data_IF_368491621835
#
_entry.id   IF_368491621835
#
_cell.length_a   1.000
_cell.length_b   1.000
_cell.length_c   1.000
_cell.angle_alpha   90.00
_cell.angle_beta   90.00
_cell.angle_gamma   90.00
#
_symmetry.space_group_name_H-M   'P 1'
#
loop_
_entity.id
_entity.type
_entity.pdbx_description
1 polymer ?
#
# COMPACT_ATOMS: atom_id res chain seq x y z
N UNK A 1 -10.53 22.13 -13.97
CA UNK A 1 -11.53 22.93 -13.04
C UNK A 1 -13.04 22.56 -13.07
N UNK A 2 -13.22 21.15 -13.89
CA UNK A 2 -15.05 21.48 -14.05
C UNK A 2 -15.52 19.29 -13.81
N UNK A 3 -14.06 18.48 -13.24
CA UNK A 3 -14.76 17.47 -13.31
C UNK A 3 -14.93 16.75 -12.03
N UNK A 4 -14.87 18.01 -10.81
CA UNK A 4 -14.61 17.86 -9.43
C UNK A 4 -15.96 17.95 -8.76
N UNK A 5 -16.95 18.60 -9.47
CA UNK A 5 -18.39 18.56 -8.86
C UNK A 5 -19.22 17.75 -8.63
N UNK A 6 -18.95 16.77 -9.94
CA UNK A 6 -20.15 15.58 -10.05
C UNK A 6 -19.93 14.02 -8.85
N UNK A 7 -19.02 14.37 -8.28
CA UNK A 7 -18.84 13.15 -7.13
C UNK A 7 -19.60 13.13 -6.16
N UNK A 8 -20.49 13.98 -5.33
CA UNK A 8 -20.80 14.93 -4.11
C UNK A 8 -22.22 14.69 -4.14
N UNK A 9 -22.91 14.36 -5.26
CA UNK A 9 -24.60 14.23 -5.71
C UNK A 9 -25.04 12.95 -5.43
N UNK A 10 -23.91 11.78 -5.39
CA UNK A 10 -24.49 10.19 -5.67
C UNK A 10 -24.03 9.82 -4.55
N UNK A 11 -24.56 10.20 -3.41
CA UNK A 11 -24.45 9.47 -1.72
C UNK A 11 -26.17 10.11 -1.26
N UNK A 12 -26.55 10.85 -1.67
CA UNK A 12 -28.05 11.01 -1.48
C UNK A 12 -29.67 10.51 -1.65
N UNK A 13 -29.34 9.28 -2.24
CA UNK A 13 -30.41 8.24 -2.62
C UNK A 13 -31.05 7.11 -2.38
N UNK A 14 -31.77 6.82 -1.40
CA UNK A 14 -32.62 5.95 -0.80
C UNK A 14 -32.35 4.63 -0.84
N UNK A 15 -31.74 3.81 0.61
CA UNK A 15 -31.99 2.48 1.33
C UNK A 15 -33.59 2.29 0.94
N UNK A 16 -33.64 0.94 0.32
CA UNK A 16 -34.80 0.17 0.31
C UNK A 16 -34.53 -0.86 1.29
N UNK A 17 -34.91 -1.22 2.07
CA UNK A 17 -35.05 -2.21 3.00
C UNK A 17 -36.13 -3.37 1.83
N UNK A 18 -35.23 -4.35 1.44
CA UNK A 18 -35.72 -5.94 1.25
C UNK A 18 -34.78 -7.46 2.24
N UNK A 19 -36.13 -7.75 2.41
CA UNK A 19 -36.00 -9.14 3.69
C UNK A 19 -35.64 -10.41 2.44
N UNK A 20 -34.65 -10.93 2.68
CA UNK A 20 -34.72 -12.11 2.03
C UNK A 20 -34.67 -13.63 2.79
N UNK A 21 -35.13 -14.89 2.40
CA UNK A 21 -35.20 -15.84 3.33
C UNK A 21 -33.92 -16.69 3.04
N UNK A 22 -32.62 -17.97 3.62
CA UNK A 22 -32.21 -18.61 3.11
C UNK A 22 -32.59 -19.73 2.82
N UNK A 23 -32.18 -19.98 1.38
CA UNK A 23 -32.10 -21.08 0.94
C UNK A 23 -31.02 -21.22 -0.46
N UNK A 24 -30.14 -22.08 -0.70
CA UNK A 24 -29.60 -22.24 -2.43
C UNK A 24 -28.30 -21.53 -2.73
N UNK A 25 -26.84 -21.84 -1.61
CA UNK A 25 -25.94 -21.57 -1.65
C UNK A 25 -25.22 -22.33 -3.06
N UNK A 26 -24.65 -20.98 -3.88
CA UNK A 26 -24.12 -21.51 -4.75
C UNK A 26 -22.92 -20.77 -5.11
N UNK A 27 -21.85 -20.74 -4.98
CA UNK A 27 -20.66 -20.05 -4.89
C UNK A 27 -20.36 -19.42 -5.55
N UNK A 28 -20.37 -17.72 -5.77
CA UNK A 28 -20.02 -17.47 -6.14
C UNK A 28 -19.39 -15.85 -5.82
N UNK A 29 -18.32 -15.70 -5.04
CA UNK A 29 -17.39 -15.15 -4.38
C UNK A 29 -16.88 -13.80 -5.28
N UNK A 30 -17.88 -12.74 -5.50
CA UNK A 30 -16.81 -11.66 -5.11
C UNK A 30 -17.76 -10.75 -4.92
N UNK A 31 -17.72 -10.56 -3.72
CA UNK A 31 -18.59 -9.46 -2.61
C UNK A 31 -17.95 -8.90 -1.87
N UNK A 32 -18.24 -7.67 -2.27
CA UNK A 32 -17.29 -5.83 -1.53
C UNK A 32 -17.54 -6.20 -0.48
N UNK A 33 -17.40 -5.05 0.26
CA UNK A 33 -17.17 -4.29 2.01
C UNK A 33 -18.56 -5.09 2.38
N UNK A 34 -18.35 -5.39 3.13
CA UNK A 34 -19.77 -5.63 4.47
C UNK A 34 -19.72 -4.42 5.22
N UNK A 35 -20.52 -3.47 5.39
CA UNK A 35 -20.65 -2.58 6.37
C UNK A 35 -21.56 -3.24 7.59
N UNK A 36 -20.88 -3.56 8.75
CA UNK A 36 -22.34 -3.70 9.65
C UNK A 36 -22.51 -1.95 10.35
N UNK A 37 -23.70 -1.60 9.88
CA UNK A 37 -24.07 -0.44 10.65
C UNK A 37 -25.02 -1.20 12.38
N UNK A 38 -24.24 -0.50 13.62
CA UNK A 38 -25.24 -0.88 14.49
C UNK A 38 -25.31 0.53 15.43
N UNK A 39 -26.62 0.71 15.91
CA UNK A 39 -26.85 1.51 16.39
C UNK A 39 -26.99 1.29 18.05
N UNK A 40 -25.98 1.75 18.83
CA UNK A 40 -25.98 1.88 20.05
C UNK A 40 -26.99 2.65 20.69
N UNK A 41 -27.81 2.55 21.51
CA UNK A 41 -28.94 3.48 22.13
C UNK A 41 -28.59 4.35 23.43
N UNK A 42 -27.74 4.30 23.67
CA UNK A 42 -26.84 4.46 24.82
C UNK A 42 -26.27 5.82 24.95
N UNK A 43 -25.71 5.99 23.86
CA UNK A 43 -25.31 7.86 23.73
C UNK A 43 -25.45 7.77 21.76
N UNK A 44 -25.89 8.68 21.86
CA UNK A 44 -25.67 9.39 20.44
C UNK A 44 -25.24 9.70 19.54
N UNK A 45 -23.74 8.65 19.64
CA UNK A 45 -22.93 8.97 18.37
C UNK A 45 -22.67 7.59 17.39
N UNK A 46 -22.54 7.98 16.15
CA UNK A 46 -22.58 6.87 15.06
C UNK A 46 -21.05 6.39 15.59
N UNK A 47 -21.03 5.21 16.16
CA UNK A 47 -19.89 4.31 16.22
C UNK A 47 -20.05 3.68 14.48
N UNK A 48 -18.85 3.95 13.66
CA UNK A 48 -18.48 3.34 12.45
C UNK A 48 -17.77 2.67 12.71
N UNK A 49 -17.39 1.44 12.90
CA UNK A 49 -16.33 -0.29 12.90
C UNK A 49 -16.59 0.30 11.53
N UNK A 50 -15.26 0.06 10.94
CA UNK A 50 -14.64 0.05 10.11
C UNK A 50 -13.88 -1.57 9.90
N UNK A 51 -14.52 -3.14 10.27
CA UNK A 51 -13.74 -3.89 9.96
C UNK A 51 -12.74 -3.80 8.80
N UNK A 52 -12.09 -3.62 8.93
CA UNK A 52 -10.43 -3.67 7.62
C UNK A 52 -10.43 -5.35 7.95
N UNK A 53 -11.02 -5.85 7.42
CA UNK A 53 -10.94 -7.18 7.09
C UNK A 53 -9.51 -7.31 5.76
N UNK A 54 -8.29 -7.41 6.54
CA UNK A 54 -7.45 -7.63 5.37
C UNK A 54 -7.62 -8.94 5.02
N UNK A 55 -7.73 -9.67 4.27
CA UNK A 55 -7.64 -11.07 3.69
C UNK A 55 -7.04 -11.89 4.25
N UNK A 56 -6.54 -12.04 5.40
CA UNK A 56 -5.35 -12.74 5.67
C UNK A 56 -6.13 -14.21 5.47
N UNK A 57 -5.98 -14.90 4.49
CA UNK A 57 -5.79 -16.16 3.86
C UNK A 57 -4.73 -16.85 4.89
N UNK A 58 -5.25 -17.07 6.43
CA UNK A 58 -4.49 -18.21 6.99
C UNK A 58 -4.99 -19.27 6.43
N UNK A 59 -4.55 -20.26 5.61
CA UNK A 59 -4.35 -21.23 5.44
C UNK A 59 -3.96 -22.53 7.24
N UNK A 60 -5.09 -22.76 8.25
CA UNK A 60 -4.83 -23.18 8.74
C UNK A 60 -4.29 -24.93 8.50
N UNK A 61 -3.13 -24.62 8.37
CA UNK A 61 -2.14 -25.85 8.53
C UNK A 61 -1.74 -26.47 9.38
N UNK A 62 -2.44 -27.35 10.04
CA UNK A 62 -2.12 -28.69 11.48
C UNK A 62 -0.31 -28.95 10.86
N UNK A 63 0.01 -28.49 11.80
CA UNK A 63 1.83 -29.13 11.60
C UNK A 63 2.12 -30.43 11.15
N UNK A 64 2.77 -30.29 10.10
CA UNK A 64 3.64 -30.85 9.52
C UNK A 64 4.62 -30.20 8.87
N UNK A 65 5.97 -31.30 9.23
CA UNK A 65 7.16 -30.96 8.78
C UNK A 65 7.42 -31.23 7.07
N UNK A 66 7.07 -29.88 7.00
CA UNK A 66 6.91 -29.57 5.25
C UNK A 66 8.46 -29.17 4.92
N UNK A 67 9.32 -30.35 4.12
CA UNK A 67 10.71 -29.54 3.73
C UNK A 67 10.27 -28.54 2.54
N UNK A 68 10.80 -27.18 3.53
CA UNK A 68 10.50 -25.75 2.32
C UNK A 68 11.43 -26.12 1.37
N UNK A 69 11.17 -25.88 0.05
CA UNK A 69 12.17 -26.16 -0.85
C UNK A 69 13.24 -25.53 -1.13
N UNK A 70 14.57 -26.07 -0.95
CA UNK A 70 15.43 -24.32 -1.32
C UNK A 70 15.38 -23.46 -2.44
N UNK A 71 14.65 -23.88 -3.38
CA UNK A 71 14.21 -22.94 -4.24
C UNK A 71 13.82 -21.75 -3.60
N UNK A 72 12.82 -21.96 -3.25
CA UNK A 72 11.46 -20.98 -2.44
C UNK A 72 12.33 -20.34 -1.55
N UNK A 73 13.38 -20.76 -0.72
CA UNK A 73 14.26 -20.64 0.25
C UNK A 73 15.07 -19.33 -0.31
N UNK A 74 16.03 -19.88 -1.49
CA UNK A 74 16.76 -19.10 -1.68
C UNK A 74 16.07 -17.48 -2.25
N UNK A 75 14.88 -17.47 -2.83
CA UNK A 75 14.03 -16.40 -3.05
C UNK A 75 13.47 -15.63 -2.56
N UNK A 76 13.13 -16.40 -1.22
CA UNK A 76 12.62 -15.24 0.17
C UNK A 76 14.18 -14.40 1.11
N UNK A 77 14.95 -15.35 0.73
CA UNK A 77 16.40 -14.64 1.31
C UNK A 77 16.63 -13.20 0.31
N UNK A 78 16.20 -13.18 -1.41
CA UNK A 78 16.48 -12.43 -2.47
C UNK A 78 15.48 -11.31 -2.09
N UNK A 79 14.45 -11.59 -2.35
CA UNK A 79 13.19 -10.66 -1.88
C UNK A 79 13.41 -9.57 -0.58
N UNK A 80 14.03 -10.54 0.21
CA UNK A 80 14.09 -9.51 1.73
C UNK A 80 15.29 -8.67 1.44
N UNK A 81 16.19 -9.18 0.81
CA UNK A 81 17.82 -7.93 0.48
C UNK A 81 17.33 -7.03 -0.36
N UNK A 82 16.27 -7.20 -1.64
CA UNK A 82 16.12 -6.32 -2.44
C UNK A 82 15.35 -5.20 -1.70
N UNK A 83 14.33 -5.80 -0.93
CA UNK A 83 13.57 -4.74 -0.01
C UNK A 83 14.30 -3.96 1.23
N UNK A 84 15.36 -4.54 1.63
CA UNK A 84 16.10 -3.73 2.10
C UNK A 84 17.20 -2.92 1.42
N UNK A 85 17.54 -3.15 0.25
CA UNK A 85 18.17 -2.16 -0.42
C UNK A 85 17.09 -1.07 -1.52
N UNK A 86 15.67 -1.55 -0.88
CA UNK A 86 14.73 -0.19 -1.08
C UNK A 86 14.52 0.80 -0.08
N UNK A 87 14.55 0.45 0.99
CA UNK A 87 14.39 0.93 2.29
C UNK A 87 16.04 1.92 1.85
N UNK A 88 17.26 1.22 2.03
CA UNK A 88 18.32 1.68 1.28
C UNK A 88 18.38 2.86 0.57
N UNK A 89 17.89 2.37 -0.57
CA UNK A 89 17.52 3.82 -1.24
C UNK A 89 17.00 5.17 -0.78
N UNK A 90 15.24 4.50 -0.38
CA UNK A 90 14.86 5.95 0.32
C UNK A 90 15.41 6.93 1.17
N UNK A 91 16.18 5.88 2.16
CA UNK A 91 17.08 6.60 3.26
C UNK A 91 18.21 7.06 2.63
N UNK A 92 18.65 7.03 1.87
CA UNK A 92 20.01 7.58 1.13
C UNK A 92 19.77 8.77 -0.06
N UNK A 93 18.13 8.80 -0.30
CA UNK A 93 17.83 9.80 -1.37
C UNK A 93 18.42 9.33 -2.74
N UNK A 94 18.81 7.48 -2.95
CA UNK A 94 18.97 7.30 -4.29
C UNK A 94 19.02 6.85 -5.41
N UNK A 95 18.16 7.44 -6.39
CA UNK A 95 17.73 6.86 -7.38
C UNK A 95 18.45 6.15 -8.35
N UNK A 96 20.25 6.47 -8.33
CA UNK A 96 20.87 5.07 -8.72
C UNK A 96 20.36 4.14 -8.55
N UNK A 97 20.58 3.57 -7.17
CA UNK A 97 20.60 2.22 -6.20
C UNK A 97 18.83 1.89 -6.66
N UNK A 98 17.72 2.72 -6.80
CA UNK A 98 16.39 2.56 -7.13
C UNK A 98 16.90 1.95 -8.58
N UNK A 99 17.48 2.45 -9.51
CA UNK A 99 17.53 2.10 -10.53
C UNK A 99 18.36 0.53 -10.80
N UNK A 100 19.21 0.48 -9.81
CA UNK A 100 20.22 -0.97 -10.10
C UNK A 100 18.74 -2.04 -9.48
N UNK A 101 17.60 -1.99 -8.70
CA UNK A 101 17.09 -2.61 -7.98
C UNK A 101 16.22 -3.09 -8.48
N UNK A 102 15.13 -2.24 -9.46
CA UNK A 102 14.05 -2.19 -10.10
C UNK A 102 14.54 -3.37 -11.59
N UNK A 103 13.52 -4.32 -11.90
CA UNK A 103 13.22 -4.74 -13.29
C UNK A 103 13.00 -3.44 -14.68
N UNK A 104 13.44 -3.54 -15.31
CA UNK A 104 13.64 -2.47 -16.65
C UNK A 104 12.27 -2.22 -16.94
N UNK A 105 10.85 -3.24 -17.04
CA UNK A 105 9.40 -3.30 -16.94
C UNK A 105 8.81 -3.07 -15.87
N UNK A 106 9.60 -2.60 -14.43
CA UNK A 106 9.05 -2.65 -13.23
C UNK A 106 7.52 -2.17 -13.17
N UNK A 107 6.83 -2.42 -12.50
CA UNK A 107 5.33 -1.96 -12.47
C UNK A 107 5.43 -1.43 -11.12
N UNK A 108 4.55 -0.20 -10.48
CA UNK A 108 4.76 0.62 -9.30
C UNK A 108 3.26 0.61 -9.43
N UNK A 109 2.98 0.27 -8.71
CA UNK A 109 1.32 0.66 -8.60
C UNK A 109 0.88 1.03 -7.02
N UNK A 110 0.10 2.80 -6.66
CA UNK A 110 -0.35 3.27 -5.97
C UNK A 110 -2.15 2.83 -5.80
N UNK A 111 -2.48 2.53 -4.81
CA UNK A 111 -3.63 2.80 -4.17
C UNK A 111 -4.48 4.02 -3.89
N UNK A 112 -3.56 5.12 -3.18
CA UNK A 112 -4.56 6.04 -3.30
C UNK A 112 -4.50 6.72 -4.59
N UNK A 113 -3.96 7.10 -5.68
CA UNK A 113 -4.01 7.32 -6.50
C UNK A 113 -5.33 6.23 -8.30
N UNK A 114 -5.27 4.85 -7.58
CA UNK A 114 -5.32 3.82 -8.44
C UNK A 114 -4.81 3.74 -9.71
N UNK A 115 -3.27 4.37 -10.28
CA UNK A 115 -2.76 4.14 -10.97
C UNK A 115 -1.02 3.58 -11.07
N UNK A 116 -0.95 3.10 -12.12
CA UNK A 116 0.57 2.72 -12.50
C UNK A 116 1.57 3.22 -12.96
N UNK A 117 3.13 3.72 -12.37
CA UNK A 117 3.77 3.74 -13.20
C UNK A 117 4.77 3.04 -13.59
N UNK A 118 5.74 3.37 -14.57
CA UNK A 118 6.88 2.93 -14.89
C UNK A 118 8.06 3.19 -14.20
N UNK A 119 9.13 2.37 -14.52
CA UNK A 119 10.72 3.08 -13.77
C UNK A 119 11.35 3.92 -13.69
N UNK A 120 10.82 4.58 -14.99
CA UNK A 120 11.53 6.12 -14.97
C UNK A 120 10.69 7.06 -14.01
N UNK A 121 9.27 6.93 -14.45
CA UNK A 121 8.09 7.48 -13.83
C UNK A 121 8.35 8.10 -12.21
N UNK A 122 8.00 6.34 -11.55
CA UNK A 122 8.30 6.12 -10.09
C UNK A 122 9.48 7.14 -10.06
N UNK A 123 10.31 6.72 -10.61
CA UNK A 123 12.10 7.31 -9.81
C UNK A 123 12.18 8.66 -10.47
N UNK A 124 11.72 9.46 -11.14
CA UNK A 124 11.40 10.73 -10.92
C UNK A 124 10.19 11.02 -9.83
N UNK A 125 9.66 10.61 -9.56
CA UNK A 125 8.20 10.95 -8.71
C UNK A 125 9.43 10.92 -7.62
N UNK A 126 9.82 9.76 -6.63
CA UNK A 126 10.58 9.70 -5.57
C UNK A 126 11.74 10.73 -5.77
N UNK A 127 12.35 10.63 -7.16
CA UNK A 127 13.21 12.04 -6.85
C UNK A 127 12.57 13.04 -6.59
N UNK A 128 11.28 14.16 -6.93
CA UNK A 128 10.79 14.91 -6.50
C UNK A 128 10.90 15.08 -4.91
N UNK A 129 10.39 13.71 -4.53
CA UNK A 129 10.17 13.58 -3.09
C UNK A 129 11.43 13.96 -2.00
N UNK A 130 12.50 13.33 -2.73
CA UNK A 130 13.84 13.50 -2.21
C UNK A 130 14.14 14.76 -2.34
N UNK A 131 14.11 15.80 -3.08
CA UNK A 131 14.11 17.03 -3.23
C UNK A 131 13.68 17.86 -2.08
N UNK A 132 12.79 17.70 -1.72
CA UNK A 132 11.63 18.27 -0.94
C UNK A 132 11.94 17.73 0.75
N UNK A 133 12.92 16.64 1.17
CA UNK A 133 12.35 15.98 1.99
C UNK A 133 14.24 15.61 2.64
N UNK A 134 14.18 15.18 3.93
CA UNK A 134 15.55 14.79 4.64
C UNK A 134 15.41 13.55 5.93
N UNK A 135 16.16 13.15 6.13
CA UNK A 135 15.96 11.87 7.35
C UNK A 135 14.77 11.04 6.71
N UNK A 136 14.59 10.55 5.27
CA UNK A 136 13.33 9.49 5.17
C UNK A 136 14.09 8.40 5.52
N UNK A 137 12.98 8.14 5.96
CA UNK A 137 13.42 6.29 6.98
C UNK A 137 11.95 5.11 7.13
N UNK A 138 11.92 4.25 6.64
CA UNK A 138 11.32 3.26 6.96
C UNK A 138 11.58 2.81 8.20
N UNK A 139 10.49 3.05 9.27
CA UNK A 139 10.54 2.52 10.55
C UNK A 139 9.51 1.25 10.56
N UNK A 140 8.98 0.62 11.79
CA UNK A 140 8.65 -0.49 12.28
C UNK A 140 8.19 -1.49 11.18
N UNK A 141 9.45 -1.80 10.35
CA UNK A 141 9.51 -2.93 9.65
C UNK A 141 9.18 -4.30 9.61
N UNK A 142 7.74 -4.47 9.22
CA UNK A 142 7.07 -6.29 9.32
C UNK A 142 7.14 -6.78 8.02
N UNK A 143 7.92 -8.28 7.36
CA UNK A 143 7.57 -8.96 6.24
C UNK A 143 6.78 -10.26 6.46
N UNK A 144 6.06 -10.63 5.07
CA UNK A 144 5.46 -11.91 5.44
C UNK A 144 6.03 -12.16 3.92
N UNK A 145 6.67 -13.28 4.09
CA UNK A 145 6.64 -14.04 2.70
C UNK A 145 5.38 -14.23 1.78
N UNK A 146 5.43 -14.37 0.60
CA UNK A 146 4.54 -14.64 -0.21
C UNK A 146 4.79 -15.36 -1.64
N UNK A 147 4.67 -16.08 -2.37
CA UNK A 147 4.78 -16.90 -3.14
C UNK A 147 5.78 -15.28 -4.21
N UNK A 148 6.79 -15.46 -4.85
CA UNK A 148 7.85 -14.62 -5.75
C UNK A 148 8.11 -13.31 -4.83
N UNK A 149 7.80 -13.08 -3.70
CA UNK A 149 8.15 -11.48 -3.16
C UNK A 149 8.09 -11.91 -1.72
N UNK A 150 7.51 -10.52 -1.24
CA UNK A 150 6.83 -10.27 -0.02
C UNK A 150 6.08 -9.27 0.42
N UNK A 151 5.08 -9.24 1.34
CA UNK A 151 4.50 -8.17 1.82
C UNK A 151 5.22 -7.48 2.88
N UNK A 152 5.53 -6.25 2.86
CA UNK A 152 6.33 -5.09 3.48
C UNK A 152 5.21 -4.01 4.45
N UNK A 153 4.90 -4.20 5.68
CA UNK A 153 4.58 -3.11 6.05
C UNK A 153 5.42 -2.53 6.62
N UNK A 154 4.91 -0.96 6.97
CA UNK A 154 6.25 0.32 7.44
C UNK A 154 5.82 1.38 8.15
N UNK A 155 6.28 2.18 8.42
CA UNK A 155 5.87 4.07 8.93
C UNK A 155 6.95 4.42 8.10
N UNK A 156 6.56 5.41 7.15
CA UNK A 156 7.84 6.05 6.21
C UNK A 156 7.32 7.74 7.19
N UNK A 157 9.03 7.82 7.79
CA UNK A 157 9.12 9.28 8.71
C UNK A 157 9.86 10.00 7.41
N UNK A 158 10.45 11.10 7.85
CA UNK A 158 11.14 12.40 7.49
C UNK A 158 10.82 13.83 7.93
N UNK A 159 11.97 15.03 7.42
CA UNK A 159 11.61 16.36 7.92
C UNK A 159 11.60 16.79 6.17
N UNK A 160 10.76 17.47 6.02
CA UNK A 160 10.49 18.55 4.79
C UNK A 160 11.13 19.14 4.76
N UNK A 161 12.19 20.07 3.72
CA UNK A 161 12.95 20.74 3.30
C UNK A 161 13.07 22.16 4.57
N UNK A 162 11.63 22.59 4.43
CA UNK A 162 11.18 23.78 5.14
C UNK A 162 11.44 23.74 7.12
N UNK A 163 11.83 22.76 7.13
CA UNK A 163 11.90 21.69 8.49
C UNK A 163 11.24 21.50 9.73
N UNK A 164 9.72 21.41 8.79
CA UNK A 164 8.63 20.52 9.25
C UNK A 164 8.72 19.14 8.99
N UNK A 165 7.87 18.44 9.63
CA UNK A 165 8.28 17.10 10.09
C UNK A 165 6.74 16.71 9.12
N UNK A 166 7.57 15.23 8.75
CA UNK A 166 6.47 14.43 7.83
C UNK A 166 5.89 13.98 8.70
N UNK A 167 3.92 13.98 8.39
CA UNK A 167 3.88 12.80 8.94
C UNK A 167 3.64 11.11 9.12
N UNK A 168 4.02 10.44 9.67
CA UNK A 168 4.07 9.34 9.80
C UNK A 168 3.92 8.76 8.61
N UNK A 169 4.05 8.15 7.62
CA UNK A 169 2.61 7.61 6.24
C UNK A 169 2.66 6.03 6.96
N UNK A 170 2.00 5.72 7.41
CA UNK A 170 1.68 4.02 7.58
C UNK A 170 1.53 3.78 6.34
N UNK A 171 2.32 2.32 5.55
CA UNK A 171 2.21 2.20 4.02
C UNK A 171 2.51 0.46 4.43
N UNK A 172 1.73 -0.39 3.11
CA UNK A 172 1.93 -2.03 3.00
C UNK A 172 1.91 -1.72 1.34
N UNK A 173 3.21 -3.00 1.49
CA UNK A 173 3.45 -2.82 -0.14
C UNK A 173 3.80 -4.21 -0.08
N UNK A 174 3.13 -4.86 -1.25
CA UNK A 174 3.23 -6.02 -1.95
C UNK A 174 4.35 -5.94 -2.93
N UNK A 175 5.61 -6.53 -2.50
CA UNK A 175 6.80 -6.49 -3.72
C UNK A 175 6.66 -8.01 -4.45
N UNK A 176 6.86 -8.12 -5.50
CA UNK A 176 7.07 -9.04 -6.33
C UNK A 176 8.54 -9.05 -7.04
N UNK A 177 9.33 -10.26 -6.94
CA UNK A 177 10.58 -10.19 -7.17
C UNK A 177 10.99 -11.12 -8.43
N UNK A 178 11.23 -11.17 -9.77
CA UNK A 178 12.03 -12.33 -10.72
C UNK A 178 13.40 -11.55 -11.24
N UNK A 179 13.62 -12.66 -11.74
CA UNK A 179 15.36 -12.24 -12.24
C UNK A 179 16.19 -11.80 -11.17
N UNK A 180 16.33 -11.53 -9.69
CA UNK A 180 16.99 -10.33 -8.98
C UNK A 180 16.58 -9.16 -8.96
N UNK A 181 15.54 -9.10 -9.25
CA UNK A 181 14.58 -7.23 -9.47
C UNK A 181 13.95 -7.56 -9.02
N UNK A 182 13.61 -6.15 -8.39
CA UNK A 182 11.70 -6.08 -8.06
C UNK A 182 11.18 -5.99 -9.47
N UNK A 183 10.28 -6.60 -9.76
CA UNK A 183 9.61 -6.64 -10.55
C UNK A 183 7.70 -5.85 -10.91
N UNK A 184 7.42 -5.79 -9.76
CA UNK A 184 6.69 -4.76 -9.11
C UNK A 184 6.01 -4.82 -7.65
N UNK A 185 5.42 -3.14 -7.37
CA UNK A 185 4.78 -2.80 -6.08
C UNK A 185 3.71 -2.41 -6.62
N UNK A 186 3.31 -3.20 -5.37
CA UNK A 186 1.60 -2.06 -4.76
C UNK A 186 1.32 -1.93 -3.82
N UNK A 187 1.31 -0.74 -3.42
CA UNK A 187 1.91 0.11 -2.45
C UNK A 187 0.33 0.63 -2.28
N UNK A 188 -0.06 0.68 -0.76
CA UNK A 188 -1.26 0.76 -0.19
C UNK A 188 -0.69 1.44 1.30
N UNK A 189 -1.46 3.42 0.90
CA UNK A 189 -0.62 4.19 2.06
C UNK A 189 -2.43 4.74 2.26
N UNK A 190 -2.55 5.69 3.51
CA UNK A 190 -3.44 6.47 3.22
C UNK A 190 -3.32 7.96 2.75
N UNK A 191 -4.03 8.76 1.53
CA UNK A 191 -3.88 9.90 0.99
C UNK A 191 -4.21 10.81 1.39
N UNK A 192 -4.79 10.71 2.51
CA UNK A 192 -4.99 12.20 3.35
C UNK A 192 -3.91 12.40 4.19
N UNK A 193 -3.29 11.47 5.04
CA UNK A 193 -1.64 11.66 5.48
C UNK A 193 -0.94 11.92 4.58
N UNK A 194 -0.57 11.21 3.15
CA UNK A 194 0.61 11.90 2.52
C UNK A 194 -0.04 13.12 1.52
N UNK A 195 -0.92 13.97 1.53
CA UNK A 195 -1.75 15.24 1.20
C UNK A 195 -0.64 16.14 1.57
N UNK A 196 0.10 16.52 2.18
CA UNK A 196 1.46 17.50 2.55
C UNK A 196 2.46 17.21 1.84
N UNK A 197 2.89 15.95 1.54
CA UNK A 197 3.64 15.81 0.38
C UNK A 197 3.40 16.25 -1.41
N UNK A 198 2.50 15.73 -1.55
CA UNK A 198 1.58 16.69 -2.89
C UNK A 198 1.12 17.92 -3.14
N UNK A 199 0.95 18.57 -1.58
CA UNK A 199 1.07 20.15 -1.41
C UNK A 199 2.43 20.67 -1.72
N UNK A 200 3.12 20.34 -0.98
CA UNK A 200 4.87 20.65 -1.50
C UNK A 200 5.56 20.70 -2.89
N UNK A 201 5.18 19.13 -3.43
CA UNK A 201 5.70 18.76 -4.69
C UNK A 201 4.82 19.66 -5.94
N UNK A 202 3.37 20.28 -5.54
CA UNK A 202 2.87 21.01 -6.54
C UNK A 202 3.38 22.40 -6.40
N UNK A 203 4.17 22.90 -5.36
CA UNK A 203 4.76 24.34 -5.11
C UNK A 203 5.72 24.57 -5.76
N UNK A 204 6.66 23.55 -6.13
CA UNK A 204 7.67 23.32 -6.76
C UNK A 204 7.88 24.75 -8.21
N UNK A 205 8.74 25.38 -8.05
CA UNK A 205 8.80 26.26 -9.26
C UNK A 205 9.23 25.08 -10.63
N UNK A 206 8.48 24.80 -11.82
CA UNK A 206 8.57 24.38 -12.95
C UNK A 206 9.95 24.53 -13.51
#
# INVERSE_FOLDING_TARGET
MVQMVSYIRRLGGQVKSATHSPRDEHYSEYRGLALRLGKDQSSGGLRIVIDQKVCLLHSMGESRDDGRDSGEQIMDIEAHALADKLGQAIRERNPDLLRQIYADDIRVWHGATGSAMGKDENIGMLTAVFAISSGLEYTDVRRHDIEQGLVQQHTLVGTFDDGANMPGLNACMVIKVAGGKIASIDEYFDAQTFAPVWARLAAQPA
#
